data_IF_149100681108
#
_entry.id   IF_149100681108
#
_cell.length_a   1.000
_cell.length_b   1.000
_cell.length_c   1.000
_cell.angle_alpha   90.00
_cell.angle_beta   90.00
_cell.angle_gamma   90.00
#
_symmetry.space_group_name_H-M   'P 1'
#
loop_
_entity.id
_entity.type
_entity.pdbx_description
1 polymer ?
#
# COMPACT_ATOMS: atom_id res chain seq x y z
N UNK A 1 -16.13 42.48 -16.05
CA UNK A 1 -14.64 41.74 -16.30
C UNK A 1 -14.59 41.05 -15.34
N UNK A 2 -14.68 41.56 -14.21
CA UNK A 2 -14.69 40.59 -12.79
C UNK A 2 -15.32 39.02 -12.68
N UNK A 3 -16.58 39.56 -13.20
CA UNK A 3 -17.04 37.74 -13.13
C UNK A 3 -16.99 37.37 -14.39
N UNK A 4 -16.34 37.51 -15.41
CA UNK A 4 -16.27 36.60 -16.36
C UNK A 4 -14.85 35.99 -16.00
N UNK A 5 -13.83 36.88 -15.21
CA UNK A 5 -12.65 35.96 -15.05
C UNK A 5 -12.72 35.19 -13.68
N UNK A 6 -13.75 35.37 -12.97
CA UNK A 6 -14.02 34.57 -11.61
C UNK A 6 -14.82 33.31 -12.61
N UNK A 7 -15.74 33.27 -13.53
CA UNK A 7 -16.47 32.26 -13.51
C UNK A 7 -15.20 31.45 -14.49
N UNK A 8 -14.40 32.15 -15.08
CA UNK A 8 -13.17 31.31 -16.40
C UNK A 8 -12.63 30.16 -15.56
N UNK A 9 -11.88 30.95 -13.88
CA UNK A 9 -11.53 30.23 -12.63
C UNK A 9 -12.14 29.16 -12.66
N UNK A 10 -13.29 29.24 -12.28
CA UNK A 10 -13.81 28.05 -12.07
C UNK A 10 -14.47 27.67 -12.65
N UNK A 11 -14.19 27.60 -14.18
CA UNK A 11 -14.53 26.47 -14.74
C UNK A 11 -13.26 25.91 -15.06
N UNK A 12 -11.53 26.22 -15.17
CA UNK A 12 -10.55 25.73 -15.22
C UNK A 12 -10.24 25.07 -14.01
N UNK A 13 -11.01 25.35 -12.64
CA UNK A 13 -10.91 24.51 -11.41
C UNK A 13 -12.16 23.41 -11.25
N UNK A 14 -13.07 23.94 -11.98
CA UNK A 14 -14.11 22.20 -11.76
C UNK A 14 -13.18 20.98 -12.67
N UNK A 15 -12.83 21.84 -14.28
CA UNK A 15 -11.71 20.64 -15.07
C UNK A 15 -11.19 20.28 -14.41
N UNK A 16 -9.97 20.73 -13.80
CA UNK A 16 -9.05 20.29 -13.34
C UNK A 16 -9.13 19.24 -12.10
N UNK A 17 -9.97 19.41 -11.43
CA UNK A 17 -11.03 18.86 -10.48
C UNK A 17 -11.33 17.23 -10.93
N UNK A 18 -12.63 17.65 -11.81
CA UNK A 18 -12.68 16.30 -12.68
C UNK A 18 -11.61 15.35 -13.54
N UNK A 19 -10.50 15.86 -14.14
CA UNK A 19 -9.49 15.43 -14.44
C UNK A 19 -8.50 14.78 -13.53
N UNK A 20 -8.49 15.32 -11.90
CA UNK A 20 -7.76 14.69 -10.87
C UNK A 20 -8.71 13.47 -10.22
N UNK A 21 -10.01 13.67 -10.33
CA UNK A 21 -11.32 12.38 -10.24
C UNK A 21 -11.13 11.42 -10.94
N UNK A 22 -11.23 11.42 -12.50
CA UNK A 22 -11.21 10.96 -13.90
C UNK A 22 -9.66 9.74 -13.49
N UNK A 23 -8.76 10.80 -12.91
CA UNK A 23 -7.61 9.99 -13.16
C UNK A 23 -6.67 8.95 -11.70
N UNK A 24 -7.68 9.47 -11.01
CA UNK A 24 -7.92 8.38 -9.51
C UNK A 24 -8.35 7.37 -9.27
N UNK A 25 -7.86 6.46 -8.69
CA UNK A 25 -8.63 5.19 -8.58
C UNK A 25 -8.41 4.56 -7.12
N UNK A 26 -9.02 4.14 -6.42
CA UNK A 26 -8.97 4.11 -4.61
C UNK A 26 -9.25 2.80 -4.45
N UNK A 27 -9.10 1.41 -3.67
CA UNK A 27 -9.32 0.96 -2.97
C UNK A 27 -9.23 0.93 -1.99
N UNK A 28 -10.71 0.33 -0.83
CA UNK A 28 -10.66 0.31 0.33
C UNK A 28 -10.96 -0.87 1.16
N UNK A 29 -10.28 -1.62 2.10
CA UNK A 29 -10.42 -2.55 3.05
C UNK A 29 -10.44 -2.04 4.45
N UNK A 30 -11.35 -2.71 5.06
CA UNK A 30 -11.83 -2.82 6.72
C UNK A 30 -10.69 -3.71 7.42
N UNK A 31 -9.87 -3.15 8.28
CA UNK A 31 -9.22 -3.27 9.01
C UNK A 31 -9.47 -4.28 10.63
N UNK A 32 -10.40 -5.18 10.01
CA UNK A 32 -10.97 -6.72 10.79
C UNK A 32 -11.83 -5.68 11.93
N UNK A 33 -11.29 -6.27 13.24
CA UNK A 33 -11.61 -5.08 14.36
C UNK A 33 -11.45 -3.97 14.82
N UNK A 34 -10.49 -3.38 14.63
CA UNK A 34 -9.60 -2.11 14.62
C UNK A 34 -10.51 -0.73 14.77
N UNK A 35 -11.87 -1.45 13.95
CA UNK A 35 -12.99 0.00 13.27
C UNK A 35 -12.09 0.84 12.70
N UNK A 36 -11.38 0.72 12.01
CA UNK A 36 -10.97 1.39 10.69
C UNK A 36 -11.13 0.86 9.32
N UNK A 37 -11.33 1.89 8.27
CA UNK A 37 -10.96 1.18 6.92
C UNK A 37 -9.89 2.17 6.59
N UNK A 38 -9.21 1.21 5.61
CA UNK A 38 -7.72 1.40 5.27
C UNK A 38 -7.99 1.83 3.37
N UNK A 39 -7.67 2.89 3.33
CA UNK A 39 -8.04 3.77 1.68
C UNK A 39 -6.30 3.77 0.84
N UNK A 40 -6.69 3.14 -0.24
CA UNK A 40 -5.07 2.94 -0.55
C UNK A 40 -5.81 3.86 -2.08
N UNK A 41 -5.27 5.11 -2.77
CA UNK A 41 -5.41 5.56 -3.74
C UNK A 41 -4.07 5.67 -4.51
N UNK A 42 -4.40 5.82 -5.69
CA UNK A 42 -3.38 5.96 -6.61
C UNK A 42 -4.18 7.07 -7.82
N UNK A 43 -3.47 8.01 -7.98
CA UNK A 43 -3.51 9.54 -8.78
C UNK A 43 -2.51 9.04 -10.37
N UNK A 44 -3.45 8.95 -11.50
CA UNK A 44 -2.41 9.59 -12.88
C UNK A 44 -2.21 10.88 -12.94
N UNK A 45 -1.06 11.30 -13.22
CA UNK A 45 -0.29 12.84 -13.66
C UNK A 45 0.30 13.06 -15.10
N UNK A 46 1.39 13.67 -14.54
CA UNK A 46 2.31 13.52 -15.23
C UNK A 46 3.40 12.73 -14.57
N UNK A 47 3.32 11.96 -13.60
CA UNK A 47 4.01 10.74 -13.01
C UNK A 47 2.42 9.62 -12.27
N UNK A 48 3.01 9.06 -10.95
CA UNK A 48 1.99 8.52 -10.10
C UNK A 48 1.96 8.86 -8.99
N UNK A 49 0.87 9.05 -8.23
CA UNK A 49 1.00 10.06 -6.86
C UNK A 49 0.58 7.94 -5.78
N UNK A 50 0.60 7.77 -4.87
CA UNK A 50 -0.12 7.03 -3.97
C UNK A 50 -0.46 7.88 -2.79
N UNK A 51 -1.51 7.80 -2.30
CA UNK A 51 -2.12 8.15 -0.93
C UNK A 51 -2.30 6.77 -0.29
N UNK A 52 -1.78 6.50 1.37
CA UNK A 52 -2.98 5.75 2.67
C UNK A 52 -3.36 6.77 3.49
N UNK A 53 -4.91 6.10 3.25
CA UNK A 53 -5.66 6.96 4.39
C UNK A 53 -6.22 6.04 5.24
N UNK A 54 -6.50 6.25 6.45
CA UNK A 54 -7.02 5.70 7.56
C UNK A 54 -8.16 6.29 8.04
N UNK A 55 -9.57 5.83 8.11
CA UNK A 55 -10.54 6.41 8.37
C UNK A 55 -11.51 5.37 9.36
N UNK A 56 -11.97 6.33 10.43
CA UNK A 56 -12.16 5.65 12.01
C UNK A 56 -13.97 5.16 10.77
N UNK A 57 -14.74 3.71 10.76
CA UNK A 57 -15.19 3.21 10.49
C UNK A 57 -16.82 4.17 10.65
N UNK A 58 -17.86 4.52 9.49
CA UNK A 58 -18.94 5.64 9.89
C UNK A 58 -18.06 7.00 9.87
N UNK A 59 -16.90 7.77 9.88
CA UNK A 59 -16.62 8.63 9.86
C UNK A 59 -16.00 9.26 8.64
N UNK A 60 -16.74 10.41 8.40
CA UNK A 60 -16.30 11.36 6.86
C UNK A 60 -15.36 12.02 6.76
N UNK A 61 -14.86 10.99 5.82
CA UNK A 61 -13.15 11.29 5.32
C UNK A 61 -11.90 12.00 6.11
N UNK A 62 -12.15 12.23 7.58
CA UNK A 62 -11.19 12.25 8.68
C UNK A 62 -10.48 11.18 9.19
N UNK A 63 -9.20 11.40 8.87
CA UNK A 63 -8.43 10.61 9.78
C UNK A 63 -6.93 10.69 9.41
N UNK A 64 -5.86 9.62 9.88
CA UNK A 64 -4.48 10.07 9.21
C UNK A 64 -4.20 9.67 7.48
N UNK A 65 -3.32 10.30 7.41
CA UNK A 65 -3.00 9.88 5.87
C UNK A 65 -1.33 10.16 5.79
N UNK A 66 -0.37 9.19 4.63
CA UNK A 66 0.68 9.07 4.38
C UNK A 66 0.70 10.87 3.73
N UNK A 67 -0.05 11.45 3.07
CA UNK A 67 -0.01 12.25 2.63
C UNK A 67 0.42 11.50 1.16
N UNK A 68 0.29 12.42 -0.40
CA UNK A 68 0.85 12.24 -1.44
C UNK A 68 2.05 11.84 -1.64
N UNK A 69 2.73 10.63 -1.99
CA UNK A 69 3.64 10.34 -2.35
C UNK A 69 3.77 9.81 -3.84
N UNK A 70 4.94 10.55 -4.59
CA UNK A 70 5.16 10.79 -5.92
C UNK A 70 6.26 9.90 -5.98
N UNK A 71 5.82 9.41 -7.27
CA UNK A 71 6.22 8.20 -8.00
C UNK A 71 7.10 8.47 -9.10
N UNK A 72 8.11 9.20 -9.60
CA UNK A 72 8.61 9.36 -10.87
C UNK A 72 9.21 8.66 -11.85
N UNK A 73 9.73 7.53 -11.31
CA UNK A 73 10.13 6.75 -12.54
C UNK A 73 9.51 5.53 -12.76
N UNK A 74 9.39 4.51 -14.28
CA UNK A 74 9.30 3.95 -14.91
C UNK A 74 10.13 2.23 -14.74
N UNK A 75 9.43 0.94 -14.18
CA UNK A 75 7.90 0.74 -14.39
C UNK A 75 7.78 1.54 -12.93
N UNK A 76 6.24 2.43 -12.85
CA UNK A 76 5.83 2.48 -12.00
C UNK A 76 5.57 1.54 -10.77
N UNK A 77 6.18 1.45 -9.86
CA UNK A 77 6.75 1.03 -8.58
C UNK A 77 5.49 1.20 -7.68
N UNK A 78 4.45 0.61 -7.97
CA UNK A 78 3.23 0.94 -6.62
C UNK A 78 2.67 -0.22 -6.24
N UNK A 79 2.50 -0.27 -4.94
CA UNK A 79 2.21 -1.43 -4.52
C UNK A 79 2.26 -1.34 -2.35
N UNK A 80 1.45 -1.52 -1.99
CA UNK A 80 0.97 -1.07 -0.56
C UNK A 80 0.88 -2.81 0.14
N UNK A 81 1.75 -3.61 0.84
CA UNK A 81 2.01 -4.46 1.51
C UNK A 81 1.26 -4.57 3.04
N UNK A 82 0.53 -5.36 2.95
CA UNK A 82 0.24 -4.92 4.56
C UNK A 82 0.22 -6.30 5.61
N UNK A 83 0.55 -5.79 6.78
CA UNK A 83 0.90 -6.78 7.99
C UNK A 83 0.05 -6.24 9.46
N UNK A 84 0.02 -7.33 10.01
CA UNK A 84 -0.76 -6.60 11.58
C UNK A 84 0.30 -7.75 12.38
N UNK A 85 0.68 -7.31 13.94
CA UNK A 85 1.25 -7.79 14.72
C UNK A 85 0.40 -9.18 15.25
N UNK A 86 0.90 -10.36 15.75
CA UNK A 86 0.08 -11.43 16.34
C UNK A 86 -1.11 -10.68 17.32
N UNK A 87 -0.43 -9.95 18.00
CA UNK A 87 -1.37 -9.31 19.64
C UNK A 87 -2.71 -8.31 18.62
N UNK A 88 -2.61 -7.88 17.34
CA UNK A 88 -3.48 -6.96 16.50
C UNK A 88 -3.02 -5.80 17.17
N UNK A 89 -1.98 -5.62 17.85
CA UNK A 89 -1.95 -3.68 18.43
C UNK A 89 -2.04 -3.01 17.32
N UNK A 90 -0.77 -3.09 16.39
CA UNK A 90 -0.29 -2.60 15.45
C UNK A 90 -0.25 -3.13 14.19
N UNK A 91 -0.55 -2.18 12.84
CA UNK A 91 -0.34 -2.22 11.70
C UNK A 91 0.50 -1.62 11.08
N UNK A 92 1.15 -3.00 10.35
CA UNK A 92 2.54 -2.14 9.02
C UNK A 92 2.45 -2.20 8.19
N UNK A 93 2.45 -1.29 7.22
CA UNK A 93 2.61 -0.84 5.70
C UNK A 93 3.76 -0.38 4.92
N UNK A 94 4.03 -0.78 4.01
CA UNK A 94 5.28 -1.37 3.22
C UNK A 94 4.96 -0.99 1.40
N UNK A 95 5.71 0.45 1.66
CA UNK A 95 5.59 0.78 0.11
C UNK A 95 6.64 0.92 -0.74
N UNK A 96 8.33 0.06 -0.07
CA UNK A 96 9.21 0.12 -0.49
C UNK A 96 9.78 1.41 -0.47
N UNK A 97 9.97 2.46 -0.28
CA UNK A 97 10.35 3.70 -0.03
C UNK A 97 9.90 4.11 1.42
N UNK A 98 8.67 4.07 1.75
CA UNK A 98 8.90 4.33 3.41
C UNK A 98 8.09 2.89 3.90
N UNK A 99 8.03 2.87 5.08
CA UNK A 99 7.43 2.36 6.52
C UNK A 99 6.52 2.82 6.94
N UNK A 100 5.11 2.74 6.81
CA UNK A 100 4.02 3.36 7.98
C UNK A 100 4.04 2.11 8.99
N UNK A 101 3.61 2.74 10.45
CA UNK A 101 3.15 2.06 11.27
C UNK A 101 1.67 2.46 12.24
N UNK A 102 1.17 2.05 12.54
CA UNK A 102 -0.69 2.45 12.17
C UNK A 102 -0.83 1.67 14.09
N UNK A 103 -1.53 2.90 15.34
CA UNK A 103 -1.84 2.33 16.33
C UNK A 103 -3.37 2.48 16.14
N UNK A 104 -4.35 1.34 15.59
CA UNK A 104 -5.83 2.11 16.06
C UNK A 104 -5.84 2.64 17.45
N UNK A 105 -5.47 1.90 18.61
CA UNK A 105 -6.11 2.77 19.91
C UNK A 105 -5.79 4.03 20.22
N UNK A 106 -4.54 4.29 19.69
CA UNK A 106 -4.27 5.83 19.67
C UNK A 106 -5.01 6.79 17.68
N UNK A 107 -5.05 6.47 16.85
CA UNK A 107 -5.60 6.71 16.16
C UNK A 107 -4.24 7.36 15.19
N UNK A 108 -3.24 6.85 15.72
CA UNK A 108 -1.65 7.30 15.61
C UNK A 108 -1.47 6.50 13.95
N UNK A 109 -0.97 7.13 12.75
CA UNK A 109 -0.35 6.56 11.51
C UNK A 109 1.42 7.22 12.06
N UNK A 110 2.37 7.13 11.67
CA UNK A 110 3.61 7.18 11.87
C UNK A 110 4.60 6.46 10.74
N UNK A 111 4.86 7.58 9.90
CA UNK A 111 5.97 6.92 9.18
C UNK A 111 7.73 7.19 9.51
N UNK A 112 7.92 6.25 8.80
CA UNK A 112 9.46 5.96 9.35
C UNK A 112 10.21 5.41 8.35
N UNK A 113 11.64 6.14 8.63
CA UNK A 113 13.02 6.10 7.50
C UNK A 113 14.04 5.04 8.47
N UNK A 114 13.52 4.98 9.62
CA UNK A 114 14.47 4.06 10.48
C UNK A 114 14.31 2.47 10.64
N UNK A 115 15.64 1.52 10.14
CA UNK A 115 16.33 1.06 10.23
C UNK A 115 15.32 -0.19 11.89
N UNK A 116 16.14 1.01 13.22
CA UNK A 116 15.07 0.36 14.62
C UNK A 116 13.67 0.02 14.07
N UNK A 117 12.64 0.56 13.65
CA UNK A 117 11.63 0.38 13.70
C UNK A 117 11.10 -0.78 12.17
N UNK A 118 12.11 -0.95 11.52
CA UNK A 118 11.52 -2.25 10.79
C UNK A 118 11.67 -3.51 12.17
N UNK A 119 10.54 -3.98 11.53
CA UNK A 119 9.96 -5.47 12.54
C UNK A 119 11.21 -6.31 12.04
N UNK A 120 11.56 -7.56 13.57
CA UNK A 120 12.38 -8.24 13.38
C UNK A 120 12.37 -9.34 12.18
N UNK A 121 13.55 -9.65 11.79
CA UNK A 121 13.05 -10.93 10.70
C UNK A 121 12.59 -12.19 11.49
N UNK A 122 12.44 -13.43 10.51
CA UNK A 122 12.07 -14.70 10.55
C UNK A 122 13.50 -15.28 10.84
N UNK A 123 13.85 -16.23 11.25
CA UNK A 123 14.86 -17.12 10.65
C UNK A 123 14.84 -17.35 9.09
N UNK A 124 14.21 -17.68 8.88
CA UNK A 124 13.94 -18.01 6.92
C UNK A 124 14.38 -16.96 6.27
N UNK A 125 13.39 -15.05 6.80
CA UNK A 125 13.95 -13.78 6.14
C UNK A 125 15.31 -13.26 6.76
N UNK A 126 16.01 -13.42 7.73
CA UNK A 126 17.32 -13.68 8.12
C UNK A 126 18.57 -14.57 7.31
N UNK A 127 17.58 -15.37 6.77
CA UNK A 127 18.55 -16.56 6.25
C UNK A 127 18.60 -15.66 4.43
N UNK A 128 17.74 -15.37 3.94
CA UNK A 128 17.29 -15.14 2.75
C UNK A 128 18.05 -13.38 2.60
N UNK A 129 18.31 -12.22 3.57
CA UNK A 129 18.48 -11.42 3.87
C UNK A 129 20.19 -11.43 3.73
N UNK A 130 20.96 -12.43 3.19
CA UNK A 130 22.55 -12.28 3.63
C UNK A 130 22.67 -12.78 2.13
N UNK A 131 21.96 -13.48 1.48
CA UNK A 131 22.09 -13.81 -0.14
C UNK A 131 21.97 -12.22 -1.05
N UNK A 132 22.98 -12.31 -2.02
CA UNK A 132 23.03 -11.62 -2.78
C UNK A 132 23.21 -11.38 -4.63
N UNK A 133 22.95 -13.18 -4.39
CA UNK A 133 22.56 -13.71 -5.93
C UNK A 133 21.08 -13.30 -6.11
N UNK A 134 21.01 -13.45 -7.29
CA UNK A 134 19.54 -13.60 -7.64
C UNK A 134 18.70 -14.65 -7.75
N UNK A 135 19.46 -15.83 -8.24
CA UNK A 135 19.67 -17.06 -8.58
C UNK A 135 19.48 -18.10 -7.19
N UNK A 136 19.93 -17.77 -6.34
CA UNK A 136 19.79 -18.14 -5.01
C UNK A 136 18.86 -17.68 -3.98
N UNK A 137 18.42 -16.55 -4.26
CA UNK A 137 16.99 -15.83 -3.56
C UNK A 137 15.92 -16.61 -4.01
N UNK A 138 15.90 -16.84 -5.64
CA UNK A 138 14.64 -17.82 -6.03
C UNK A 138 14.89 -19.15 -5.77
N UNK A 139 15.79 -19.77 -5.67
CA UNK A 139 15.76 -21.28 -5.91
C UNK A 139 15.29 -21.67 -4.21
N UNK A 140 15.54 -21.05 -3.30
CA UNK A 140 15.05 -20.75 -2.08
C UNK A 140 13.64 -20.21 -1.51
N UNK A 141 13.25 -19.63 -2.68
CA UNK A 141 11.79 -18.69 -2.30
C UNK A 141 11.28 -18.40 -3.86
N UNK A 142 10.67 -19.46 -4.83
CA UNK A 142 10.41 -19.68 -5.93
C UNK A 142 8.99 -18.92 -5.61
N UNK A 143 8.11 -18.98 -4.67
CA UNK A 143 6.38 -18.87 -4.86
C UNK A 143 6.91 -17.03 -4.52
N UNK A 144 7.86 -15.98 -4.17
CA UNK A 144 7.79 -14.93 -3.72
C UNK A 144 7.23 -14.01 -4.62
N UNK A 145 6.24 -13.30 -4.54
CA UNK A 145 5.96 -12.56 -5.58
C UNK A 145 6.77 -10.79 -5.08
N UNK A 146 7.24 -10.29 -6.12
CA UNK A 146 7.60 -8.66 -5.78
C UNK A 146 6.49 -8.01 -5.39
N UNK A 147 6.97 -6.66 -4.61
CA UNK A 147 5.84 -5.91 -3.88
C UNK A 147 5.17 -5.23 -5.18
N UNK A 148 5.76 -4.84 -5.82
CA UNK A 148 5.09 -4.17 -7.04
C UNK A 148 4.88 -4.71 -8.51
N UNK A 149 4.76 -5.78 -8.12
CA UNK A 149 3.85 -6.83 -9.19
C UNK A 149 2.46 -6.17 -9.43
N UNK A 150 1.72 -6.61 -10.62
CA UNK A 150 0.72 -6.17 -10.19
C UNK A 150 -0.19 -7.10 -9.68
N UNK A 151 -1.53 -6.85 -9.43
CA UNK A 151 -2.80 -7.69 -8.76
C UNK A 151 -3.52 -8.52 -10.33
N UNK A 152 -4.15 -9.31 -10.00
CA UNK A 152 -5.10 -9.60 -11.39
C UNK A 152 -6.31 -9.15 -10.35
N UNK A 153 -7.17 -9.43 -11.52
CA UNK A 153 -8.63 -8.12 -11.42
C UNK A 153 -9.52 -9.10 -11.10
N UNK A 154 -10.60 -8.67 -10.07
CA UNK A 154 -11.60 -8.80 -9.69
C UNK A 154 -11.25 -9.43 -8.01
N UNK A 155 -10.45 -9.16 -7.54
CA UNK A 155 -10.16 -9.61 -6.13
C UNK A 155 -11.19 -9.20 -5.20
N UNK A 156 -11.43 -9.92 -3.80
CA UNK A 156 -12.63 -9.38 -3.30
C UNK A 156 -12.60 -8.37 -2.26
N UNK A 157 -11.59 -7.97 -2.47
CA UNK A 157 -11.30 -6.43 -1.93
C UNK A 157 -11.33 -6.57 -0.40
N UNK A 158 -11.13 -7.98 0.48
CA UNK A 158 -11.58 -8.15 1.89
C UNK A 158 -10.29 -8.83 2.55
N UNK A 159 -10.36 -8.41 4.10
CA UNK A 159 -8.88 -9.28 4.69
C UNK A 159 -9.11 -10.96 4.68
N UNK A 160 -8.31 -11.87 5.15
CA UNK A 160 -8.32 -13.00 4.94
C UNK A 160 -9.03 -12.74 6.08
N UNK A 161 -9.96 -13.87 6.74
CA UNK A 161 -10.22 -14.40 8.02
C UNK A 161 -9.71 -15.27 9.06
N UNK A 162 -8.57 -15.56 8.20
CA UNK A 162 -6.96 -16.35 8.48
C UNK A 162 -5.98 -16.18 8.01
N UNK A 163 -5.31 -15.24 8.30
CA UNK A 163 -4.16 -14.45 7.79
C UNK A 163 -2.92 -15.60 8.03
N UNK A 164 -2.27 -15.58 6.74
CA UNK A 164 -1.31 -16.78 7.54
C UNK A 164 -0.04 -15.77 8.38
N UNK A 165 0.74 -16.40 9.03
CA UNK A 165 1.91 -15.97 9.42
C UNK A 165 3.03 -15.50 8.87
N UNK A 166 3.75 -14.00 8.67
CA UNK A 166 4.61 -13.76 7.71
C UNK A 166 5.60 -14.49 7.07
N UNK A 167 6.28 -15.33 6.31
CA UNK A 167 7.50 -15.87 6.16
C UNK A 167 8.62 -14.95 6.19
N UNK A 168 8.54 -13.37 6.46
CA UNK A 168 9.90 -12.81 6.78
C UNK A 168 9.88 -12.13 7.77
N UNK A 169 8.80 -11.76 8.67
CA UNK A 169 8.73 -11.01 9.24
C UNK A 169 8.48 -11.16 10.33
N UNK A 170 9.49 -11.74 11.85
CA UNK A 170 8.65 -12.05 13.32
C UNK A 170 7.16 -11.82 13.79
N UNK A 171 6.49 -12.34 14.39
CA UNK A 171 5.57 -12.09 15.33
C UNK A 171 4.43 -10.79 14.49
N UNK A 172 4.78 -11.19 12.90
CA UNK A 172 3.72 -10.68 12.31
C UNK A 172 2.62 -11.48 11.25
N UNK A 173 1.67 -11.29 10.88
CA UNK A 173 0.99 -11.71 10.21
C UNK A 173 0.69 -10.70 8.41
N UNK A 174 0.46 -11.97 7.27
CA UNK A 174 0.66 -11.02 6.59
C UNK A 174 -1.03 -10.93 6.47
N UNK A 175 -1.55 -9.25 5.11
CA UNK A 175 -2.76 -9.52 5.32
C UNK A 175 -3.40 -9.39 3.88
N UNK A 176 -2.17 -9.22 3.10
CA UNK A 176 -2.29 -8.71 1.54
C UNK A 176 -1.61 -7.70 0.98
N UNK A 177 -1.72 -7.32 -0.10
CA UNK A 177 -1.18 -6.35 -0.43
C UNK A 177 -2.44 -5.47 -1.61
N UNK A 178 -1.86 -3.90 -1.59
CA UNK A 178 -2.64 -2.95 -2.65
C UNK A 178 -1.28 -3.32 -4.10
N UNK A 179 -1.98 -3.34 -4.86
CA UNK A 179 -1.14 -3.12 -6.25
C UNK A 179 -2.14 -2.63 -7.24
N UNK A 180 -1.32 -2.34 -8.52
CA UNK A 180 -1.77 -1.73 -9.66
C UNK A 180 -2.76 -3.25 -10.39
N UNK A 181 -4.45 -2.99 -10.75
CA UNK A 181 -4.50 -4.53 -11.73
C UNK A 181 -3.94 -4.17 -13.26
N UNK A 182 -3.57 -5.39 -13.58
CA UNK A 182 -2.51 -5.86 -14.10
C UNK A 182 -3.68 -5.56 -15.66
N UNK A 183 -3.43 -4.69 -16.88
CA UNK A 183 -3.89 -4.58 -17.54
C UNK A 183 -2.83 -4.62 -19.37
N UNK A 184 -3.71 -3.97 -20.33
CA UNK A 184 -2.54 -4.14 -21.46
C UNK A 184 -1.85 -2.97 -21.66
N UNK A 185 -1.49 -1.97 -20.76
CA UNK A 185 -0.87 -0.84 -20.25
C UNK A 185 -0.27 -0.74 -18.99
N UNK A 186 -0.58 1.12 -18.63
CA UNK A 186 0.25 1.50 -17.11
C UNK A 186 -0.52 0.79 -16.45
N UNK A 187 -1.55 0.06 -15.83
CA UNK A 187 -2.74 -0.14 -15.18
C UNK A 187 -3.54 0.97 -14.63
N UNK A 188 -4.67 0.98 -15.21
CA UNK A 188 -5.58 1.83 -14.36
C UNK A 188 -6.85 1.88 -13.25
N UNK A 189 -6.51 0.98 -12.80
CA UNK A 189 -7.23 0.63 -11.60
C UNK A 189 -6.36 0.15 -10.49
N UNK A 190 -6.27 0.11 -9.18
CA UNK A 190 -6.03 -0.72 -7.79
C UNK A 190 -6.94 -1.22 -7.21
N UNK A 191 -6.46 -2.26 -6.75
CA UNK A 191 -7.16 -3.74 -5.83
C UNK A 191 -6.10 -4.20 -4.54
N UNK A 192 -7.28 -4.65 -3.96
CA UNK A 192 -6.22 -5.38 -3.06
C UNK A 192 -6.67 -6.92 -2.69
N UNK A 193 -5.30 -7.45 -3.32
CA UNK A 193 -5.12 -8.91 -3.13
C UNK A 193 -4.59 -9.48 -1.35
N UNK A 194 -5.92 -9.96 -1.04
CA UNK A 194 -5.79 -10.74 0.36
C UNK A 194 -4.54 -12.00 0.04
N UNK A 195 -4.25 -12.36 1.49
CA UNK A 195 -3.09 -13.06 1.68
C UNK A 195 -3.38 -14.10 1.06
N UNK A 196 -4.84 -15.05 1.34
CA UNK A 196 -5.05 -16.22 0.29
C UNK A 196 -5.45 -16.79 -0.92
N UNK A 197 -5.05 -14.97 -1.24
CA UNK A 197 -5.26 -15.45 -2.64
C UNK A 197 -3.89 -15.20 -3.65
N UNK A 198 -2.69 -14.83 -3.07
CA UNK A 198 -1.78 -13.91 -3.07
C UNK A 198 -0.56 -14.03 -2.24
N UNK A 199 0.71 -14.41 -3.09
CA UNK A 199 1.87 -15.24 -2.11
C UNK A 199 2.27 -13.75 -1.43
N UNK A 200 2.76 -14.15 -0.27
CA UNK A 200 3.72 -12.65 0.39
C UNK A 200 4.85 -11.93 -0.14
N UNK A 201 4.55 -11.00 -0.82
CA UNK A 201 5.68 -10.14 -1.26
C UNK A 201 6.69 -10.42 -0.33
N UNK A 202 8.11 -10.73 -1.08
CA UNK A 202 9.45 -10.98 -0.38
C UNK A 202 9.98 -9.32 -0.34
N UNK A 203 10.25 -9.62 1.30
CA UNK A 203 10.27 -8.52 2.07
C UNK A 203 9.56 -7.12 1.64
N UNK A 204 8.55 -7.42 2.11
CA UNK A 204 7.11 -6.21 1.86
C UNK A 204 7.07 -4.99 3.02
N UNK A 205 8.05 -5.37 3.27
CA UNK A 205 8.37 -4.04 4.39
C UNK A 205 9.70 -3.32 4.76
N UNK A 206 10.29 -3.77 3.79
CA UNK A 206 11.88 -3.38 3.28
C UNK A 206 11.56 -2.02 2.51
N UNK A 207 11.87 -0.73 2.83
CA UNK A 207 12.24 0.08 2.59
C UNK A 207 13.79 0.85 2.48
N UNK A 208 13.69 1.83 1.07
CA UNK A 208 15.02 2.70 0.86
C UNK A 208 14.35 4.02 1.01
N UNK A 209 14.85 4.71 1.75
CA UNK A 209 14.55 6.03 1.92
C UNK A 209 15.76 7.10 0.90
N UNK A 210 15.00 7.53 0.08
CA UNK A 210 16.12 8.48 -0.35
C UNK A 210 16.10 9.79 -0.35
#
# INVERSE_FOLDING_TARGET
MRRLLVIGLLVTCAGYAAWEVAMSRATTVRLGTSGYDLTYTMSWGLGMEEELRLTRVGAFMSGPSSGSIDIWKRPYNSGLALYRSRDGGIYYFGLGYELFTFVPSRGVLRASCRVRFKPSLTPFGLHLSKLTVAEDIEAQDAEASELFNYVESGQPSVLPSSPPASKYYADLVYLGKFGVVRSGGRGNDVEFAPADTTPEPRFGLAFNCY
#
